data_IF_842858901005
#
_entry.id   IF_842858901005
#
_cell.length_a   1.000
_cell.length_b   1.000
_cell.length_c   1.000
_cell.angle_alpha   90.00
_cell.angle_beta   90.00
_cell.angle_gamma   90.00
#
_symmetry.space_group_name_H-M   'P 1'
#
loop_
_entity.id
_entity.type
_entity.pdbx_description
1 polymer ?
#
# COMPACT_ATOMS: atom_id res chain seq x y z
N UNK A 1 -19.97 1.26 -23.38
CA UNK A 1 -20.82 0.26 -22.77
C UNK A 1 -20.50 -0.67 -24.22
N UNK A 2 -20.32 -2.02 -23.22
CA UNK A 2 -20.08 -3.07 -24.14
C UNK A 2 -20.72 -3.63 -25.30
N UNK A 3 -21.20 -4.35 -26.24
CA UNK A 3 -21.93 -4.55 -27.04
C UNK A 3 -22.90 -5.43 -26.93
N UNK A 4 -24.41 -5.35 -27.36
CA UNK A 4 -25.70 -5.89 -26.44
C UNK A 4 -25.59 -7.30 -26.34
N UNK A 5 -24.91 -8.21 -26.81
CA UNK A 5 -24.25 -9.65 -27.19
C UNK A 5 -22.94 -10.03 -26.12
N UNK A 6 -22.62 -9.18 -25.26
CA UNK A 6 -21.66 -9.27 -24.84
C UNK A 6 -21.74 -9.10 -23.08
N UNK A 7 -21.43 -10.04 -22.14
CA UNK A 7 -21.66 -9.89 -20.71
C UNK A 7 -20.09 -9.85 -20.62
N UNK A 8 -20.38 -9.05 -19.38
CA UNK A 8 -19.13 -8.55 -18.59
C UNK A 8 -19.03 -8.93 -16.81
N UNK A 9 -17.86 -9.73 -16.89
CA UNK A 9 -17.86 -10.24 -15.32
C UNK A 9 -16.11 -9.29 -15.16
N UNK A 10 -16.59 -8.49 -13.86
CA UNK A 10 -15.30 -7.62 -13.09
C UNK A 10 -14.93 -8.28 -12.45
N UNK A 11 -13.31 -8.98 -12.05
CA UNK A 11 -13.49 -9.36 -10.63
C UNK A 11 -12.20 -8.73 -10.15
N UNK A 12 -12.52 -8.20 -8.47
CA UNK A 12 -12.25 -6.93 -7.99
C UNK A 12 -11.57 -7.67 -6.92
N UNK A 13 -10.18 -6.94 -6.27
CA UNK A 13 -9.37 -6.88 -5.52
C UNK A 13 -10.01 -6.52 -4.11
N UNK A 14 -11.13 -5.89 -4.12
CA UNK A 14 -11.72 -5.01 -2.99
C UNK A 14 -10.43 -4.48 -2.37
N UNK A 15 -9.67 -3.61 -3.21
CA UNK A 15 -8.93 -2.57 -2.56
C UNK A 15 -7.57 -3.15 -1.60
N UNK A 16 -7.60 -4.95 -1.80
CA UNK A 16 -6.77 -5.33 -0.82
C UNK A 16 -5.70 -5.62 -2.30
N UNK A 17 -4.14 -4.34 -1.73
CA UNK A 17 -3.50 -4.33 -2.64
C UNK A 17 -2.49 -6.09 -3.28
N UNK A 18 -2.56 -6.35 -2.09
CA UNK A 18 -1.80 -7.91 -2.39
C UNK A 18 -2.27 -8.82 -3.45
N UNK A 19 -3.51 -8.37 -3.47
CA UNK A 19 -4.40 -9.87 -4.07
C UNK A 19 -4.59 -8.98 -5.56
N UNK A 20 -4.33 -7.85 -5.75
CA UNK A 20 -4.52 -7.33 -7.25
C UNK A 20 -3.88 -8.34 -8.17
N UNK A 21 -2.12 -8.35 -7.84
CA UNK A 21 -1.57 -9.47 -8.87
C UNK A 21 -2.22 -10.84 -9.53
N UNK A 22 -3.23 -11.65 -7.97
CA UNK A 22 -3.18 -12.77 -8.72
C UNK A 22 -4.94 -12.51 -9.07
N UNK A 23 -5.79 -11.84 -9.41
CA UNK A 23 -6.58 -11.41 -10.27
C UNK A 23 -6.11 -10.87 -11.40
N UNK A 24 -5.32 -10.13 -12.01
CA UNK A 24 -4.27 -9.88 -13.22
C UNK A 24 -4.14 -11.28 -13.55
N UNK A 25 -3.50 -11.98 -13.02
CA UNK A 25 -3.06 -13.34 -13.02
C UNK A 25 -3.73 -14.62 -13.64
N UNK A 26 -5.06 -14.64 -13.25
CA UNK A 26 -5.63 -15.24 -13.46
C UNK A 26 -7.04 -15.14 -14.49
N UNK A 27 -6.64 -13.89 -14.89
CA UNK A 27 -7.71 -13.15 -16.07
C UNK A 27 -6.62 -13.50 -17.12
N UNK A 28 -5.52 -13.25 -17.28
CA UNK A 28 -4.24 -13.35 -17.94
C UNK A 28 -4.58 -14.74 -18.57
N UNK A 29 -4.46 -15.86 -17.38
CA UNK A 29 -4.48 -17.17 -17.49
C UNK A 29 -6.14 -17.50 -17.96
N UNK A 30 -7.34 -16.69 -17.95
CA UNK A 30 -8.43 -17.24 -18.38
C UNK A 30 -8.51 -17.52 -20.10
N UNK A 31 -9.31 -18.78 -20.13
CA UNK A 31 -9.24 -19.18 -21.55
C UNK A 31 -10.63 -18.41 -22.37
N UNK A 32 -10.51 -17.86 -23.74
CA UNK A 32 -11.19 -16.77 -24.16
C UNK A 32 -12.86 -17.71 -24.24
N UNK A 33 -13.86 -16.79 -23.83
CA UNK A 33 -15.66 -17.36 -23.36
C UNK A 33 -16.15 -16.51 -24.47
N UNK A 34 -16.55 -17.07 -25.41
CA UNK A 34 -17.67 -16.80 -26.15
C UNK A 34 -18.88 -15.89 -25.34
N UNK A 35 -18.77 -15.02 -26.24
CA UNK A 35 -19.84 -13.77 -25.34
C UNK A 35 -19.37 -13.42 -24.03
N UNK A 36 -19.02 -13.42 -23.40
CA UNK A 36 -18.28 -13.29 -22.09
C UNK A 36 -16.67 -11.96 -22.04
N UNK A 37 -16.88 -11.32 -21.96
CA UNK A 37 -15.38 -10.28 -21.10
C UNK A 37 -15.30 -10.18 -19.82
N UNK A 38 -13.97 -11.22 -19.48
CA UNK A 38 -13.60 -11.14 -17.96
C UNK A 38 -12.85 -9.79 -18.08
N UNK A 39 -12.75 -9.00 -17.16
CA UNK A 39 -11.40 -7.66 -16.76
C UNK A 39 -11.34 -7.71 -15.48
N UNK A 40 -10.34 -7.35 -15.35
CA UNK A 40 -9.48 -7.74 -14.08
C UNK A 40 -9.53 -5.93 -13.31
N UNK A 41 -9.99 -6.13 -12.13
CA UNK A 41 -9.84 -5.43 -11.46
C UNK A 41 -11.49 -4.06 -11.93
N UNK A 42 -11.37 -3.21 -11.38
CA UNK A 42 -12.76 -1.95 -11.67
C UNK A 42 -11.95 -1.70 -12.97
N UNK A 43 -12.51 -0.91 -13.87
CA UNK A 43 -11.72 0.07 -14.93
C UNK A 43 -12.07 1.21 -14.61
N UNK A 44 -11.52 2.34 -15.09
CA UNK A 44 -11.84 3.68 -15.16
C UNK A 44 -13.35 4.03 -16.01
N UNK A 45 -14.06 4.45 -15.70
CA UNK A 45 -14.90 5.35 -16.85
C UNK A 45 -14.92 6.44 -16.71
N UNK A 46 -15.40 6.98 -18.17
CA UNK A 46 -15.55 8.18 -18.40
C UNK A 46 -16.74 8.90 -18.20
N UNK A 47 -16.45 9.93 -16.57
CA UNK A 47 -17.56 10.00 -16.01
C UNK A 47 -18.33 11.53 -16.05
N UNK A 48 -18.44 11.99 -17.65
CA UNK A 48 -18.77 13.64 -17.90
C UNK A 48 -20.26 13.30 -17.87
N UNK A 49 -20.78 12.02 -17.94
CA UNK A 49 -22.00 11.73 -18.11
C UNK A 49 -22.83 10.69 -16.66
N UNK A 50 -21.80 10.26 -16.00
CA UNK A 50 -22.40 9.35 -14.89
C UNK A 50 -22.16 10.40 -13.54
N UNK A 51 -23.09 9.87 -12.66
CA UNK A 51 -23.43 10.30 -11.26
C UNK A 51 -23.58 9.08 -9.96
N UNK A 52 -23.17 9.17 -8.94
CA UNK A 52 -23.25 8.46 -8.23
C UNK A 52 -24.63 9.15 -7.11
N UNK A 53 -25.59 8.33 -6.98
CA UNK A 53 -26.50 8.63 -6.09
C UNK A 53 -26.36 7.53 -4.79
N UNK A 54 -26.79 7.72 -3.41
CA UNK A 54 -26.40 7.38 -2.61
C UNK A 54 -27.34 8.26 -1.53
N UNK A 55 -28.71 7.51 -1.08
CA UNK A 55 -29.85 7.95 -0.61
C UNK A 55 -30.92 9.33 -1.37
N UNK A 56 -30.27 10.47 -0.74
CA UNK A 56 -31.06 11.59 -1.54
C UNK A 56 -29.41 12.72 -2.19
N UNK A 57 -28.75 11.89 -1.76
CA UNK A 57 -27.10 12.59 -2.67
C UNK A 57 -26.97 12.40 -3.81
N UNK A 58 -26.70 13.49 -4.48
CA UNK A 58 -26.20 13.30 -6.29
C UNK A 58 -24.84 13.63 -6.03
N UNK A 59 -24.02 12.76 -6.54
CA UNK A 59 -21.75 13.16 -6.28
C UNK A 59 -22.02 13.27 -8.23
N UNK A 60 -21.54 14.23 -8.75
CA UNK A 60 -21.17 14.05 -10.13
C UNK A 60 -19.74 15.25 -9.71
N UNK A 61 -19.51 14.96 -11.49
CA UNK A 61 -18.10 15.86 -11.64
C UNK A 61 -18.10 17.11 -11.71
N UNK A 62 -19.06 17.91 -12.05
CA UNK A 62 -19.42 19.31 -12.04
C UNK A 62 -19.71 19.84 -10.40
N UNK A 63 -20.25 18.95 -9.21
CA UNK A 63 -20.44 19.36 -7.90
C UNK A 63 -19.01 18.92 -7.06
N UNK A 64 -17.71 18.17 -7.76
CA UNK A 64 -16.84 18.31 -7.57
C UNK A 64 -15.49 19.19 -8.33
N UNK A 65 -14.86 19.51 -6.95
CA UNK A 65 -13.18 20.06 -7.50
C UNK A 65 -12.32 19.38 -6.45
N UNK A 66 -11.00 19.75 -6.40
CA UNK A 66 -9.37 19.56 -5.72
C UNK A 66 -8.86 20.55 -5.70
N UNK A 67 -8.19 20.24 -4.78
CA UNK A 67 -6.74 20.58 -4.79
C UNK A 67 -5.58 20.10 -4.35
N UNK A 68 -3.76 20.14 -4.74
CA UNK A 68 -3.30 19.30 -3.88
C UNK A 68 -2.55 20.92 -2.70
N UNK A 69 -2.47 19.42 -1.33
CA UNK A 69 -2.05 19.33 -0.53
C UNK A 69 -0.65 19.34 -0.42
N UNK A 70 0.13 20.68 -0.54
CA UNK A 70 1.99 20.35 -0.84
C UNK A 70 2.45 20.15 1.17
N UNK A 71 3.27 19.09 1.09
CA UNK A 71 3.97 18.89 1.80
C UNK A 71 5.72 19.10 1.90
N UNK A 72 6.19 20.02 2.20
CA UNK A 72 7.68 20.29 1.69
C UNK A 72 8.34 19.50 2.40
N UNK A 73 8.38 18.76 3.00
CA UNK A 73 8.93 17.28 3.93
C UNK A 73 8.56 16.03 3.15
N UNK A 74 7.19 15.87 2.20
CA UNK A 74 7.28 14.60 1.59
C UNK A 74 6.61 15.02 0.33
N UNK A 75 7.44 15.77 -0.61
CA UNK A 75 7.31 16.61 -2.04
C UNK A 75 6.64 15.37 -3.07
N UNK A 76 6.83 13.89 -2.91
CA UNK A 76 6.43 12.72 -3.57
C UNK A 76 5.17 12.39 -3.28
N UNK A 77 4.36 12.59 -2.00
CA UNK A 77 3.31 12.08 -1.68
C UNK A 77 2.14 13.10 -2.73
N UNK A 78 1.23 12.05 -2.85
CA UNK A 78 0.22 12.35 -3.53
C UNK A 78 -0.98 12.80 -2.90
N UNK A 79 -0.99 13.95 -1.51
CA UNK A 79 -2.37 14.39 -1.00
C UNK A 79 -3.17 15.40 -1.52
N UNK A 80 -4.50 14.86 -1.82
CA UNK A 80 -5.43 16.20 -2.42
C UNK A 80 -6.27 16.24 -1.06
N UNK A 81 -6.67 17.40 -0.84
CA UNK A 81 -8.35 18.46 -0.79
C UNK A 81 -9.30 18.01 -2.02
N UNK A 82 -10.53 17.46 -1.72
CA UNK A 82 -11.94 17.22 -2.59
C UNK A 82 -12.58 18.68 -1.76
N UNK A 83 -13.20 19.55 -2.29
CA UNK A 83 -14.40 20.47 -1.98
C UNK A 83 -15.40 19.90 -3.01
N UNK A 84 -16.44 19.32 -2.07
CA UNK A 84 -18.02 19.04 -2.47
C UNK A 84 -18.60 20.11 -2.20
N UNK A 85 -19.67 20.75 -3.23
CA UNK A 85 -20.20 22.09 -3.06
C UNK A 85 -21.56 21.50 -2.32
N UNK A 86 -22.01 20.65 -2.54
CA UNK A 86 -23.38 20.13 -1.17
C UNK A 86 -22.80 19.72 -0.17
N UNK A 87 -21.88 19.84 0.53
CA UNK A 87 -21.31 19.09 1.49
C UNK A 87 -21.81 19.62 2.94
N UNK A 88 -22.37 18.66 3.76
CA UNK A 88 -23.13 19.03 5.10
C UNK A 88 -22.28 18.45 5.71
N UNK A 89 -22.08 19.12 7.34
CA UNK A 89 -21.26 18.31 8.03
C UNK A 89 -22.51 17.01 9.00
N UNK A 90 -23.72 16.75 8.81
CA UNK A 90 -24.74 16.02 9.56
C UNK A 90 -24.40 14.81 8.42
N UNK A 91 -24.17 14.70 7.00
CA UNK A 91 -24.20 13.65 6.04
C UNK A 91 -22.69 13.59 5.64
N UNK A 92 -21.32 13.86 6.83
CA UNK A 92 -20.34 13.92 6.55
C UNK A 92 -19.87 12.33 6.23
N UNK A 93 -20.15 11.24 6.68
CA UNK A 93 -19.88 9.79 6.63
C UNK A 93 -20.53 9.34 5.27
N UNK A 94 -22.00 9.69 4.84
CA UNK A 94 -22.47 9.33 3.88
C UNK A 94 -21.85 10.05 2.87
N UNK A 95 -21.05 11.35 2.72
CA UNK A 95 -20.12 12.08 1.26
C UNK A 95 -19.15 11.58 1.22
N UNK A 96 -18.36 10.82 2.55
CA UNK A 96 -17.11 10.44 2.57
C UNK A 96 -17.41 8.86 1.35
N UNK A 97 -18.24 8.41 1.92
CA UNK A 97 -18.65 7.01 1.17
C UNK A 97 -19.04 6.88 -0.18
N UNK A 98 -19.54 8.15 -0.88
CA UNK A 98 -19.61 8.64 -1.98
C UNK A 98 -18.93 8.92 -2.75
N UNK A 99 -18.07 10.21 -2.40
CA UNK A 99 -17.11 10.64 -3.00
C UNK A 99 -15.73 9.38 -3.54
N UNK A 100 -15.31 8.30 -2.09
CA UNK A 100 -14.97 7.36 -2.58
C UNK A 100 -14.96 6.59 -3.63
N UNK A 101 -16.43 6.10 -3.61
CA UNK A 101 -17.18 5.48 -4.67
C UNK A 101 -17.06 5.96 -5.71
N UNK A 102 -17.17 7.68 -6.37
CA UNK A 102 -16.93 7.91 -7.25
C UNK A 102 -15.61 8.32 -7.60
N UNK A 103 -14.29 8.48 -6.97
CA UNK A 103 -13.02 7.69 -6.88
C UNK A 103 -13.12 6.66 -7.41
N UNK A 104 -13.21 5.57 -7.24
CA UNK A 104 -13.25 4.44 -7.47
C UNK A 104 -13.49 4.37 -9.08
N UNK A 105 -14.72 5.01 -9.40
CA UNK A 105 -15.25 4.58 -10.62
C UNK A 105 -14.74 5.62 -11.47
N UNK A 106 -14.07 7.23 -11.26
CA UNK A 106 -13.41 8.14 -12.34
C UNK A 106 -12.13 7.41 -12.35
N UNK A 107 -11.15 6.83 -11.39
CA UNK A 107 -10.00 6.34 -11.37
C UNK A 107 -9.30 4.71 -11.77
N UNK A 108 -10.56 4.24 -11.71
CA UNK A 108 -10.52 2.66 -11.74
C UNK A 108 -9.81 2.19 -9.99
N UNK A 109 -10.45 1.07 -10.05
CA UNK A 109 -9.60 0.29 -8.33
C UNK A 109 -8.06 0.29 -8.30
N UNK A 110 -7.00 0.14 -9.41
CA UNK A 110 -5.73 -0.14 -9.11
C UNK A 110 -5.55 1.08 -9.00
N UNK A 111 -5.47 2.69 -9.92
CA UNK A 111 -5.01 4.08 -9.66
C UNK A 111 -5.54 4.61 -8.47
N UNK A 112 -7.02 4.81 -7.93
CA UNK A 112 -7.16 5.05 -6.80
C UNK A 112 -7.11 3.80 -5.31
N UNK A 113 -6.46 3.13 -5.83
CA UNK A 113 -5.53 2.27 -4.56
C UNK A 113 -4.49 2.56 -3.96
N UNK A 114 -3.60 2.98 -5.30
CA UNK A 114 -2.03 2.96 -5.42
C UNK A 114 -1.92 4.37 -5.49
N UNK A 115 -2.73 5.40 -6.08
CA UNK A 115 -2.01 6.75 -6.85
C UNK A 115 -2.08 7.74 -5.58
N UNK A 116 -3.12 7.69 -5.18
CA UNK A 116 -3.18 8.44 -3.80
C UNK A 116 -2.36 8.37 -2.18
N UNK A 117 -2.02 9.34 -1.82
CA UNK A 117 -1.68 8.87 -0.77
C UNK A 117 -2.18 9.68 0.77
N UNK A 118 -3.36 10.71 0.50
CA UNK A 118 -3.85 11.69 1.32
C UNK A 118 -5.08 11.85 0.47
N UNK A 119 -6.36 11.75 1.42
CA UNK A 119 -7.53 11.82 0.80
C UNK A 119 -7.87 13.17 1.98
N UNK A 120 -8.75 14.23 1.76
CA UNK A 120 -9.02 15.31 2.45
C UNK A 120 -10.56 15.61 1.73
N UNK A 121 -11.37 15.58 2.46
CA UNK A 121 -13.42 15.97 1.62
C UNK A 121 -13.59 17.03 2.86
N UNK A 122 -13.85 18.45 2.20
CA UNK A 122 -14.58 19.41 2.57
C UNK A 122 -15.21 20.02 1.81
N UNK A 123 -16.43 21.37 2.38
CA UNK A 123 -17.20 21.58 1.93
C UNK A 123 -16.45 22.97 1.36
N UNK A 124 -17.06 23.81 0.58
CA UNK A 124 -16.56 25.11 0.21
C UNK A 124 -16.53 26.21 1.03
N UNK A 125 -15.26 27.07 1.00
CA UNK A 125 -14.72 27.77 2.35
C UNK A 125 -14.24 29.11 1.16
N UNK A 126 -13.92 30.11 1.40
CA UNK A 126 -13.78 31.82 1.03
C UNK A 126 -11.73 31.25 0.86
N UNK A 127 -11.88 30.44 1.95
CA UNK A 127 -9.82 30.58 1.80
C UNK A 127 -9.63 29.75 1.26
N UNK A 128 -10.01 28.72 0.22
CA UNK A 128 -9.96 27.72 -0.74
C UNK A 128 -8.64 28.45 -1.61
N UNK A 129 -7.38 27.58 -1.89
CA UNK A 129 -6.78 28.10 -3.43
C UNK A 129 -7.61 27.72 -4.67
N UNK A 130 -7.02 28.04 -5.37
CA UNK A 130 -7.74 28.06 -6.82
C UNK A 130 -7.97 25.93 -6.83
N UNK A 131 -9.53 26.20 -7.30
CA UNK A 131 -9.96 24.65 -7.02
C UNK A 131 -9.98 24.12 -8.91
N UNK A 132 -9.25 23.17 -8.84
CA UNK A 132 -9.15 22.18 -10.10
C UNK A 132 -10.32 21.37 -10.33
N UNK A 133 -11.51 21.45 -11.61
CA UNK A 133 -12.37 20.68 -11.86
C UNK A 133 -11.76 18.90 -11.58
N UNK A 134 -12.59 18.17 -10.84
CA UNK A 134 -12.35 16.78 -10.57
C UNK A 134 -11.81 15.65 -11.65
N UNK A 135 -12.76 16.20 -12.97
CA UNK A 135 -12.38 15.73 -14.11
C UNK A 135 -10.65 15.42 -14.56
N UNK A 136 -10.33 16.70 -13.73
CA UNK A 136 -8.58 16.32 -14.71
C UNK A 136 -7.79 15.82 -13.23
N UNK A 137 -8.03 15.20 -12.53
CA UNK A 137 -7.54 14.32 -11.59
C UNK A 137 -6.88 13.27 -11.93
N UNK A 138 -7.71 12.54 -13.01
CA UNK A 138 -6.44 11.14 -13.60
C UNK A 138 -5.65 11.84 -14.59
N UNK A 139 -5.56 13.27 -15.39
CA UNK A 139 -4.34 13.68 -16.47
C UNK A 139 -3.39 14.39 -14.76
N UNK A 140 -3.63 14.76 -13.62
CA UNK A 140 -2.94 15.58 -12.80
C UNK A 140 -2.22 13.86 -11.59
N UNK A 141 -2.44 13.04 -11.85
CA UNK A 141 -1.99 11.72 -11.02
C UNK A 141 -0.80 11.08 -12.16
N UNK A 142 -1.36 11.32 -13.20
CA UNK A 142 -0.44 10.84 -13.93
C UNK A 142 0.63 11.59 -14.47
N UNK A 143 0.93 12.77 -14.71
CA UNK A 143 1.93 13.91 -14.24
C UNK A 143 2.49 13.49 -13.38
N UNK A 144 2.13 13.66 -11.92
CA UNK A 144 2.59 13.24 -10.93
C UNK A 144 3.74 12.21 -11.39
N UNK A 145 3.09 10.92 -11.35
CA UNK A 145 3.78 9.54 -11.51
C UNK A 145 5.12 9.35 -12.59
N UNK A 146 4.71 10.72 -13.95
CA UNK A 146 5.65 10.48 -14.15
C UNK A 146 7.40 11.29 -13.96
N UNK A 147 6.41 12.29 -13.17
CA UNK A 147 7.41 13.41 -12.31
C UNK A 147 8.47 11.96 -11.63
N UNK A 148 8.08 11.58 -10.74
CA UNK A 148 8.39 10.28 -10.14
C UNK A 148 9.19 9.65 -10.42
N UNK A 149 9.00 8.85 -11.26
CA UNK A 149 9.68 7.86 -12.81
C UNK A 149 10.51 8.28 -12.79
N UNK A 150 10.74 9.84 -13.58
CA UNK A 150 12.08 10.34 -13.75
C UNK A 150 12.97 10.83 -13.20
N UNK A 151 12.53 11.12 -11.81
CA UNK A 151 13.48 11.82 -10.22
C UNK A 151 14.15 10.02 -9.87
N UNK A 152 13.17 8.78 -10.36
CA UNK A 152 14.03 8.10 -9.51
C UNK A 152 14.35 7.02 -10.47
N UNK A 153 14.59 6.66 -11.52
CA UNK A 153 14.81 6.14 -12.46
C UNK A 153 16.58 5.11 -12.54
N UNK A 154 17.02 6.34 -11.89
CA UNK A 154 18.36 6.05 -11.82
C UNK A 154 19.31 6.10 -10.38
N UNK A 155 18.43 5.77 -10.00
CA UNK A 155 18.50 5.57 -7.53
C UNK A 155 19.34 4.75 -8.00
N UNK A 156 20.74 4.57 -7.38
CA UNK A 156 21.49 3.84 -7.02
C UNK A 156 21.36 3.27 -5.60
N UNK A 157 21.16 1.62 -5.43
CA UNK A 157 20.93 1.12 -4.30
C UNK A 157 21.76 1.04 -3.35
N UNK A 158 21.42 0.96 -2.12
CA UNK A 158 22.93 1.08 -1.12
C UNK A 158 22.83 -0.40 -1.29
N UNK A 159 24.26 -0.59 -0.71
CA UNK A 159 24.59 -1.86 -0.35
C UNK A 159 24.05 -2.74 0.71
N UNK A 160 23.47 -3.93 0.36
CA UNK A 160 22.97 -5.23 1.65
C UNK A 160 23.92 -5.47 2.41
N UNK A 161 25.21 -5.73 2.11
CA UNK A 161 26.07 -5.91 2.91
C UNK A 161 26.65 -5.31 4.09
N UNK A 162 25.72 -4.46 4.85
CA UNK A 162 25.53 -3.58 5.93
C UNK A 162 25.30 -3.99 7.33
N UNK A 163 25.94 -4.05 8.50
CA UNK A 163 25.62 -4.91 9.96
C UNK A 163 24.35 -4.03 10.21
N UNK A 164 23.45 -4.69 10.29
CA UNK A 164 22.30 -4.24 10.81
C UNK A 164 22.37 -3.90 12.92
N UNK A 165 21.55 -2.78 13.43
CA UNK A 165 21.86 -2.35 14.59
C UNK A 165 20.70 -3.07 15.20
N UNK A 166 21.29 -3.56 16.31
CA UNK A 166 19.85 -4.21 17.35
C UNK A 166 19.83 -3.31 17.98
N UNK A 167 18.44 -3.05 18.50
CA UNK A 167 17.87 -1.71 19.52
C UNK A 167 17.20 -3.03 20.18
N UNK A 168 17.05 -2.12 21.99
CA UNK A 168 16.36 -3.11 23.37
C UNK A 168 15.27 -2.06 23.71
N UNK A 169 13.94 -2.75 23.67
CA UNK A 169 12.76 -1.62 24.29
C UNK A 169 12.31 -2.98 25.01
N UNK A 170 11.17 -2.23 25.24
CA UNK A 170 9.99 -3.01 26.46
C UNK A 170 8.54 -2.41 26.48
N UNK A 171 8.02 -3.23 25.83
CA UNK A 171 6.49 -3.14 25.12
C UNK A 171 5.62 -2.69 26.07
N UNK A 172 4.50 -1.83 26.07
CA UNK A 172 3.80 -1.56 27.01
C UNK A 172 3.00 -2.70 28.07
N UNK A 173 3.32 -3.97 28.12
CA UNK A 173 3.03 -4.58 29.06
C UNK A 173 4.23 -4.93 29.89
N UNK A 174 5.42 -4.39 29.51
CA UNK A 174 6.72 -4.79 30.12
C UNK A 174 7.27 -5.87 29.61
N UNK A 175 7.05 -6.54 28.33
CA UNK A 175 8.22 -7.50 27.87
C UNK A 175 9.17 -6.71 27.08
N UNK A 176 10.34 -7.87 26.76
CA UNK A 176 11.00 -7.29 26.07
C UNK A 176 10.77 -7.44 24.47
N UNK A 177 11.44 -6.33 23.65
CA UNK A 177 11.55 -6.24 22.37
C UNK A 177 13.11 -6.13 21.97
N UNK A 178 13.67 -6.94 21.06
CA UNK A 178 13.87 -6.85 20.21
C UNK A 178 14.24 -6.62 18.99
N UNK A 179 14.87 -5.48 18.22
CA UNK A 179 14.55 -5.18 17.05
C UNK A 179 16.27 -5.00 15.94
N UNK A 180 16.35 -5.50 15.12
CA UNK A 180 17.73 -5.73 14.09
C UNK A 180 17.27 -5.24 13.18
N UNK A 181 17.63 -3.55 12.73
CA UNK A 181 17.39 -2.72 12.03
C UNK A 181 18.65 -2.13 11.29
N UNK A 182 18.19 -2.03 9.73
CA UNK A 182 19.01 -1.29 8.87
C UNK A 182 18.64 -0.45 8.45
N UNK A 183 20.08 0.64 9.85
CA UNK A 183 19.88 1.81 10.27
C UNK A 183 20.40 2.55 8.86
N UNK A 184 21.47 2.73 8.05
CA UNK A 184 21.78 3.40 6.85
C UNK A 184 21.01 3.31 5.98
N UNK A 185 19.86 1.90 5.54
CA UNK A 185 18.97 1.73 4.87
C UNK A 185 18.12 3.18 5.75
N UNK A 186 17.62 2.85 6.69
CA UNK A 186 16.41 3.75 7.71
C UNK A 186 17.07 5.49 7.07
N UNK A 187 17.81 5.62 7.10
CA UNK A 187 18.81 7.04 6.62
C UNK A 187 19.02 7.59 5.29
N UNK A 188 18.74 6.48 4.55
CA UNK A 188 18.87 6.78 2.87
C UNK A 188 17.53 7.71 2.23
N UNK A 189 18.23 8.64 1.46
CA UNK A 189 17.41 9.61 1.40
C UNK A 189 15.96 9.51 0.33
N UNK A 190 16.62 8.41 -1.05
CA UNK A 190 15.54 8.14 -2.19
C UNK A 190 14.75 7.27 -1.20
N UNK A 191 14.35 6.85 -0.39
CA UNK A 191 13.21 5.88 0.22
C UNK A 191 12.17 6.21 -0.89
N UNK A 192 11.84 6.89 -1.43
CA UNK A 192 10.74 7.34 -2.52
C UNK A 192 10.38 6.22 -3.56
N UNK A 193 12.00 6.01 -3.38
CA UNK A 193 12.33 4.71 -4.81
C UNK A 193 11.75 3.56 -4.39
N UNK A 194 11.24 3.31 -3.13
CA UNK A 194 10.87 1.73 -2.69
C UNK A 194 9.51 2.04 -2.01
N UNK A 195 8.59 2.82 -2.35
CA UNK A 195 7.33 3.22 -1.75
C UNK A 195 6.67 2.14 -1.16
N UNK A 196 6.93 0.58 -1.29
CA UNK A 196 6.08 -0.04 -0.78
C UNK A 196 6.91 -0.61 0.45
N UNK A 197 6.10 -0.99 1.57
CA UNK A 197 6.56 -1.78 2.43
C UNK A 197 5.59 -3.22 2.97
N UNK A 198 6.45 -4.25 2.62
CA UNK A 198 5.80 -5.30 2.81
C UNK A 198 6.59 -5.97 4.60
N UNK A 199 5.11 -6.11 5.29
CA UNK A 199 5.65 -6.74 6.71
C UNK A 199 5.09 -8.32 6.96
N UNK A 200 6.01 -8.75 7.42
CA UNK A 200 5.45 -10.08 7.82
C UNK A 200 5.47 -10.44 8.86
N UNK A 201 4.34 -11.26 9.72
CA UNK A 201 4.26 -11.04 10.95
C UNK A 201 3.96 -12.73 11.37
N UNK A 202 5.01 -12.98 12.20
CA UNK A 202 4.95 -14.55 12.75
C UNK A 202 4.51 -15.34 14.09
N UNK A 203 3.68 -15.67 14.23
CA UNK A 203 2.81 -16.05 15.73
C UNK A 203 4.24 -17.24 16.51
N UNK A 204 4.48 -17.23 17.80
CA UNK A 204 5.25 -18.29 18.13
C UNK A 204 4.92 -18.42 19.54
N UNK A 205 4.86 -19.38 20.42
CA UNK A 205 5.06 -19.76 21.89
C UNK A 205 5.87 -18.80 22.66
N UNK A 206 5.95 -18.15 22.94
CA UNK A 206 6.68 -17.07 23.72
C UNK A 206 6.26 -16.80 25.29
N UNK A 207 5.31 -17.56 26.12
CA UNK A 207 4.76 -17.57 26.86
C UNK A 207 5.54 -17.92 28.15
N UNK A 208 6.64 -18.57 28.02
CA UNK A 208 7.65 -19.68 28.80
C UNK A 208 8.81 -18.80 28.93
N UNK A 209 8.82 -18.00 27.95
CA UNK A 209 9.80 -17.34 28.02
C UNK A 209 9.95 -15.64 27.63
N UNK A 210 9.03 -14.92 28.05
CA UNK A 210 9.00 -13.53 28.65
C UNK A 210 8.36 -13.04 27.07
N UNK A 211 7.59 -13.72 26.34
CA UNK A 211 7.19 -13.24 24.79
C UNK A 211 8.59 -13.08 24.09
N UNK A 212 9.37 -14.04 24.02
CA UNK A 212 11.15 -14.39 23.53
C UNK A 212 10.44 -15.41 22.71
N UNK A 213 11.15 -15.86 21.95
CA UNK A 213 11.03 -17.46 21.11
C UNK A 213 11.90 -18.45 21.86
N UNK A 214 11.77 -19.75 21.47
CA UNK A 214 12.69 -20.65 22.26
C UNK A 214 13.69 -20.83 21.37
N UNK A 215 14.70 -21.35 21.60
CA UNK A 215 16.03 -21.94 21.30
C UNK A 215 15.60 -22.63 20.01
N UNK A 216 14.76 -23.49 19.44
CA UNK A 216 14.13 -24.10 18.70
C UNK A 216 13.30 -23.55 17.68
N UNK A 217 12.32 -22.31 17.80
CA UNK A 217 11.87 -21.12 17.44
C UNK A 217 12.84 -20.46 16.66
N UNK A 218 13.43 -19.84 17.42
CA UNK A 218 14.71 -18.94 16.83
C UNK A 218 15.58 -19.60 15.69
N UNK A 219 15.77 -20.94 15.54
CA UNK A 219 16.65 -21.93 14.39
C UNK A 219 15.71 -21.57 12.96
N UNK A 220 14.51 -21.90 13.38
CA UNK A 220 13.86 -21.61 12.10
C UNK A 220 13.32 -20.28 11.98
N UNK A 221 13.12 -19.26 13.03
CA UNK A 221 13.25 -17.94 12.16
C UNK A 221 14.32 -17.17 11.55
N UNK A 222 15.50 -17.68 11.86
CA UNK A 222 16.55 -17.64 11.32
C UNK A 222 16.61 -18.29 9.80
N UNK A 223 16.62 -19.57 9.48
CA UNK A 223 16.48 -20.31 8.52
C UNK A 223 15.37 -20.07 7.33
N UNK A 224 14.42 -19.37 8.11
CA UNK A 224 13.17 -18.64 7.14
C UNK A 224 13.92 -17.32 6.85
N UNK A 225 14.42 -16.37 7.80
CA UNK A 225 14.56 -15.56 7.19
C UNK A 225 15.68 -15.43 6.26
N UNK A 226 17.24 -16.10 6.19
CA UNK A 226 17.62 -16.13 5.42
C UNK A 226 16.56 -16.91 4.05
N UNK A 227 15.80 -17.34 4.05
CA UNK A 227 15.34 -17.82 2.65
C UNK A 227 14.48 -16.72 2.20
N UNK A 228 13.66 -16.18 2.99
CA UNK A 228 12.78 -14.54 2.51
C UNK A 228 14.00 -13.49 1.59
N UNK A 229 15.14 -13.56 2.49
CA UNK A 229 16.42 -12.50 1.69
C UNK A 229 16.66 -13.10 0.66
N UNK A 230 16.82 -14.27 0.28
CA UNK A 230 17.54 -14.91 -0.48
C UNK A 230 16.38 -14.89 -1.81
N UNK A 231 14.97 -15.02 -1.57
CA UNK A 231 13.75 -15.20 -2.53
C UNK A 231 13.33 -13.73 -2.87
N UNK A 232 13.37 -12.41 -2.27
CA UNK A 232 12.87 -11.29 -2.10
C UNK A 232 14.00 -9.96 -2.51
N UNK A 233 15.42 -10.24 -2.20
CA UNK A 233 16.17 -9.33 -2.73
C UNK A 233 16.82 -10.05 -4.10
N UNK A 234 16.79 -11.36 -4.82
CA UNK A 234 17.24 -11.34 -6.13
C UNK A 234 16.56 -10.77 -6.90
N UNK A 235 16.03 -9.94 -6.94
CA UNK A 235 15.59 -9.18 -8.16
C UNK A 235 16.04 -8.07 -8.10
N UNK A 236 16.60 -7.34 -7.35
CA UNK A 236 16.54 -6.10 -6.82
C UNK A 236 15.52 -5.05 -6.47
N UNK A 237 14.52 -5.82 -6.32
CA UNK A 237 12.87 -4.85 -5.97
C UNK A 237 12.48 -4.63 -4.54
N UNK A 238 13.33 -5.75 -4.21
CA UNK A 238 13.19 -5.49 -2.69
C UNK A 238 14.66 -5.05 -1.49
N UNK A 239 14.31 -4.55 -0.15
CA UNK A 239 15.77 -4.06 0.70
C UNK A 239 15.58 -4.48 2.08
N UNK A 240 15.75 -5.10 2.33
CA UNK A 240 15.71 -5.63 3.78
C UNK A 240 15.61 -4.37 4.81
N UNK A 241 14.93 -4.11 5.44
CA UNK A 241 14.90 -2.83 6.62
C UNK A 241 15.25 -3.41 7.82
N UNK A 242 14.49 -4.76 8.11
CA UNK A 242 15.03 -5.52 9.37
C UNK A 242 14.29 -6.66 10.14
N UNK A 243 13.90 -6.76 10.90
CA UNK A 243 13.14 -7.94 12.31
C UNK A 243 13.16 -6.86 13.71
N UNK A 244 11.93 -7.45 14.04
CA UNK A 244 11.69 -7.12 15.04
C UNK A 244 11.19 -8.65 15.84
N UNK A 245 11.70 -9.24 17.15
CA UNK A 245 11.37 -9.91 18.09
C UNK A 245 10.70 -9.78 19.57
N UNK A 246 9.51 -10.37 20.14
CA UNK A 246 9.29 -9.85 21.40
C UNK A 246 7.71 -9.85 21.25
N UNK A 247 6.86 -9.69 22.61
CA UNK A 247 5.53 -10.66 22.53
C UNK A 247 4.90 -11.64 21.82
N UNK A 248 5.42 -12.51 21.69
CA UNK A 248 4.89 -13.44 21.19
C UNK A 248 5.16 -13.79 19.48
N UNK A 249 5.82 -12.94 18.52
CA UNK A 249 6.11 -12.67 17.71
C UNK A 249 7.17 -12.15 17.26
N UNK A 250 7.59 -12.28 15.68
CA UNK A 250 8.33 -12.17 14.63
C UNK A 250 8.03 -11.23 13.41
N UNK A 251 8.44 -10.07 13.55
CA UNK A 251 8.34 -9.19 12.44
C UNK A 251 9.65 -9.13 11.60
N UNK A 252 8.91 -9.52 10.00
CA UNK A 252 9.77 -9.33 8.90
C UNK A 252 9.82 -8.06 8.37
N UNK A 253 10.50 -6.95 7.97
CA UNK A 253 10.38 -5.89 7.14
C UNK A 253 10.88 -5.57 5.87
N UNK A 254 10.63 -5.68 4.72
CA UNK A 254 11.17 -4.95 3.48
C UNK A 254 10.56 -3.68 2.80
N UNK A 255 11.70 -3.12 1.89
CA UNK A 255 10.60 -2.25 1.74
C UNK A 255 11.44 -2.27 0.34
N UNK A 256 9.75 -1.85 -0.98
CA UNK A 256 9.87 -2.51 -2.38
C UNK A 256 9.18 -1.65 -3.15
N UNK A 257 10.00 -1.78 -4.38
CA UNK A 257 9.79 -0.83 -5.47
C UNK A 257 8.37 -0.79 -6.35
N UNK A 258 7.79 -2.33 -6.26
CA UNK A 258 6.12 -2.21 -6.47
C UNK A 258 5.74 -3.61 -5.15
N UNK A 259 4.48 -3.72 -5.52
CA UNK A 259 3.65 -5.07 -4.58
C UNK A 259 3.92 -6.12 -4.71
N UNK A 260 3.03 -6.35 -6.77
CA UNK A 260 3.33 -7.77 -7.03
C UNK A 260 4.10 -8.79 -7.18
N UNK A 261 5.09 -8.52 -7.17
CA UNK A 261 6.04 -9.52 -7.14
C UNK A 261 5.98 -9.81 -5.58
N UNK A 262 6.54 -8.86 -4.65
CA UNK A 262 6.94 -9.33 -3.39
C UNK A 262 5.50 -10.36 -2.80
N UNK A 263 4.25 -9.69 -3.63
CA UNK A 263 3.17 -10.71 -3.37
C UNK A 263 3.27 -12.44 -3.53
N UNK A 264 3.66 -12.51 -5.02
CA UNK A 264 3.82 -13.48 -5.27
C UNK A 264 4.67 -14.82 -4.36
N UNK A 265 5.61 -14.06 -4.36
CA UNK A 265 7.05 -14.71 -3.73
C UNK A 265 6.41 -14.87 -2.07
N UNK A 266 5.92 -13.93 -1.62
CA UNK A 266 5.60 -14.36 0.11
C UNK A 266 4.17 -15.59 -0.49
N UNK A 267 3.29 -15.96 -0.76
CA UNK A 267 2.48 -16.19 -1.61
C UNK A 267 2.90 -17.96 -1.90
N UNK A 268 3.84 -17.91 -2.27
CA UNK A 268 4.65 -19.28 -2.66
C UNK A 268 5.48 -19.52 -1.32
N UNK A 269 5.63 -18.77 -0.31
CA UNK A 269 6.35 -19.40 1.01
C UNK A 269 5.96 -19.80 1.91
N UNK A 270 4.22 -19.18 2.07
CA UNK A 270 3.13 -19.34 2.62
C UNK A 270 2.59 -21.05 3.21
N UNK A 271 2.79 -21.60 2.34
CA UNK A 271 2.94 -23.25 3.14
C UNK A 271 3.92 -23.98 3.81
N UNK A 272 5.12 -22.91 3.41
CA UNK A 272 6.01 -23.61 4.45
C UNK A 272 6.46 -23.04 6.02
N UNK A 273 6.12 -21.63 6.01
CA UNK A 273 6.28 -20.80 7.23
C UNK A 273 4.96 -20.83 7.87
N UNK A 274 3.94 -21.88 7.40
CA UNK A 274 2.61 -22.02 7.95
C UNK A 274 2.69 -23.48 8.82
N UNK A 275 4.04 -24.02 8.22
CA UNK A 275 4.42 -25.13 9.62
C UNK A 275 4.37 -25.03 10.44
N UNK A 276 5.22 -24.27 10.79
CA UNK A 276 5.83 -23.77 12.48
C UNK A 276 5.31 -22.49 12.93
N UNK A 277 4.62 -21.47 12.14
CA UNK A 277 4.31 -20.19 12.74
C UNK A 277 2.64 -20.10 12.25
N UNK A 278 2.09 -19.33 13.21
CA UNK A 278 0.45 -18.97 12.37
C UNK A 278 1.05 -17.32 11.73
N UNK A 279 0.99 -17.39 10.32
CA UNK A 279 1.63 -16.19 9.26
C UNK A 279 0.31 -15.14 9.10
N UNK A 280 0.28 -14.08 8.92
CA UNK A 280 -0.14 -12.90 8.03
C UNK A 280 1.21 -12.09 7.60
N UNK A 281 0.98 -11.44 6.51
CA UNK A 281 1.76 -10.19 5.87
C UNK A 281 0.80 -9.50 5.60
N UNK A 282 1.78 -8.25 5.23
CA UNK A 282 0.75 -7.08 4.88
C UNK A 282 1.60 -6.26 3.86
N UNK A 283 0.76 -5.88 2.54
CA UNK A 283 1.96 -4.71 1.72
C UNK A 283 0.58 -3.13 1.67
N UNK A 284 1.73 -2.60 2.13
CA UNK A 284 0.95 -1.29 1.74
C UNK A 284 1.99 -0.31 1.64
N UNK A 285 1.83 0.97 0.79
CA UNK A 285 2.17 2.17 0.50
C UNK A 285 2.76 3.12 1.70
N UNK A 286 4.18 3.52 1.76
CA UNK A 286 4.67 4.69 2.68
C UNK A 286 6.08 4.89 2.20
N UNK A 287 5.81 5.94 1.15
CA UNK A 287 7.49 6.34 0.28
C UNK A 287 7.95 7.14 1.23
N UNK A 288 7.68 7.08 2.24
CA UNK A 288 9.08 8.25 3.46
C UNK A 288 9.29 6.94 4.57
N UNK A 289 8.76 6.01 4.64
CA UNK A 289 8.61 5.16 5.47
C UNK A 289 8.74 5.20 7.13
N UNK A 290 8.22 6.02 7.39
CA UNK A 290 6.67 6.41 8.18
C UNK A 290 6.71 5.49 9.14
N UNK A 291 6.32 4.63 8.92
CA UNK A 291 6.21 3.08 9.31
C UNK A 291 7.53 2.65 10.65
N UNK A 292 8.60 3.03 9.93
CA UNK A 292 10.15 2.94 10.90
C UNK A 292 10.61 3.84 11.53
N UNK A 293 9.87 5.24 11.85
CA UNK A 293 10.21 6.12 12.23
C UNK A 293 10.17 6.19 13.97
N UNK A 294 9.37 4.75 14.55
CA UNK A 294 9.68 4.24 16.18
C UNK A 294 10.95 3.42 15.99
N UNK A 295 11.91 2.95 15.04
CA UNK A 295 12.77 2.42 15.32
C UNK A 295 14.16 3.77 15.59
N UNK A 296 13.84 4.76 15.18
CA UNK A 296 15.02 6.05 14.70
C UNK A 296 15.21 6.88 16.34
N UNK A 297 14.26 6.16 17.17
CA UNK A 297 14.14 7.44 18.48
C UNK A 297 15.46 7.15 19.65
N UNK A 298 16.10 6.42 18.91
CA UNK A 298 17.31 5.91 20.29
C UNK A 298 18.61 6.32 19.44
N UNK A 299 18.99 7.59 18.63
CA UNK A 299 20.36 8.11 19.05
C UNK A 299 20.11 9.64 19.88
#
# INVERSE_FOLDING_TARGET
MSDENIAELILTADGIVKNIVFIEELIDAAPVFPNWKITALKQAVDMEDWQIGIEDLIINSPSLSFFPDEYPQYPDEIAITIVYQDYSTEEHGTIVSGIYMFLDNLLGELNAGVQLDQIKIQGPNTSHPDLIPIAKLPAYLNWREKEFIEKYESTEIPDDDIPLTTLQATSENEMPLIASINMPLLNWDAKPSFPWVLRLELQYDGQQNDGLPTESDFEILNELEDTLLDNLLDSGMCLYAGRQVGSNMCEFYFTCKNFREPSKKVYELTPEIEQNFKFEYFIYRDKYWRSFEHFRVAL
#
